data_IF_389605034598
#
_entry.id   IF_389605034598
#
_cell.length_a   1.000
_cell.length_b   1.000
_cell.length_c   1.000
_cell.angle_alpha   90.00
_cell.angle_beta   90.00
_cell.angle_gamma   90.00
#
_symmetry.space_group_name_H-M   'P 1'
#
loop_
_entity.id
_entity.type
_entity.pdbx_description
1 polymer ?
#
# COMPACT_ATOMS: atom_id res chain seq x y z
N UNK A 1 -12.36 -9.91 1.55
CA UNK A 1 -12.91 -8.49 0.87
C UNK A 1 -11.77 -7.26 1.11
N UNK A 2 -11.32 -6.83 -0.01
CA UNK A 2 -10.05 -6.18 0.27
C UNK A 2 -10.31 -4.80 0.47
N UNK A 3 -9.99 -3.62 1.30
CA UNK A 3 -10.13 -2.51 1.58
C UNK A 3 -8.96 -1.60 0.95
N UNK A 4 -9.87 -0.50 -0.09
CA UNK A 4 -8.99 0.06 -0.46
C UNK A 4 -8.49 1.54 0.28
N UNK A 5 -6.83 2.03 0.29
CA UNK A 5 -6.19 2.54 0.88
C UNK A 5 -5.37 3.65 -0.35
N UNK A 6 -5.51 5.10 -0.19
CA UNK A 6 -4.72 5.95 -0.71
C UNK A 6 -3.50 6.27 0.22
N UNK A 7 -2.53 5.98 -0.71
CA UNK A 7 -1.05 6.71 0.37
C UNK A 7 -0.20 7.33 -0.89
N UNK A 8 0.37 8.57 -0.69
CA UNK A 8 1.13 9.38 -1.07
C UNK A 8 1.64 8.57 -2.85
N UNK A 9 1.57 9.99 -3.81
CA UNK A 9 2.35 9.62 -5.17
C UNK A 9 3.94 10.00 -5.06
N UNK A 10 4.37 9.60 -3.84
CA UNK A 10 5.60 9.71 -3.48
C UNK A 10 6.29 8.39 -3.29
N UNK A 11 5.49 7.45 -3.15
CA UNK A 11 5.83 6.12 -3.20
C UNK A 11 6.35 5.76 -4.70
N UNK A 12 7.61 5.59 -4.17
CA UNK A 12 8.35 4.53 -5.83
C UNK A 12 8.06 3.68 -6.23
N UNK A 13 8.20 3.95 -7.50
CA UNK A 13 7.52 2.22 -8.03
C UNK A 13 8.55 1.08 -8.07
N UNK A 14 9.63 1.74 -7.76
CA UNK A 14 10.30 0.24 -7.61
C UNK A 14 10.07 -0.61 -6.25
N UNK A 15 9.46 0.39 -5.12
CA UNK A 15 9.33 -0.63 -3.91
C UNK A 15 7.88 -0.75 -4.23
N UNK A 16 7.45 -0.68 -5.15
CA UNK A 16 6.19 -1.40 -5.09
C UNK A 16 6.45 -2.74 -6.04
N UNK A 17 7.33 -2.46 -7.07
CA UNK A 17 7.55 -4.00 -7.82
C UNK A 17 8.45 -4.74 -6.88
N UNK A 18 9.18 -4.22 -6.03
CA UNK A 18 10.16 -5.00 -5.00
C UNK A 18 8.96 -5.66 -4.21
N UNK A 19 7.83 -4.82 -3.46
CA UNK A 19 7.11 -5.63 -2.72
C UNK A 19 5.88 -6.27 -3.44
N UNK A 20 6.17 -6.14 -4.86
CA UNK A 20 5.48 -7.30 -5.68
C UNK A 20 6.06 -8.80 -6.05
N UNK A 21 7.18 -8.70 -5.85
CA UNK A 21 8.13 -9.67 -5.73
C UNK A 21 8.32 -10.63 -4.62
N UNK A 22 9.04 -10.04 -3.58
CA UNK A 22 9.03 -10.56 -2.32
C UNK A 22 7.74 -10.54 -1.10
N UNK A 23 6.45 -10.13 -1.69
CA UNK A 23 5.61 -10.36 -0.61
C UNK A 23 5.68 -8.83 0.43
N UNK A 24 6.66 -8.20 0.42
CA UNK A 24 7.12 -7.21 1.49
C UNK A 24 6.46 -6.02 0.94
N UNK A 25 6.05 -4.81 1.87
CA UNK A 25 5.53 -3.66 1.41
C UNK A 25 6.06 -2.81 2.59
N UNK A 26 7.21 -2.07 2.80
CA UNK A 26 7.79 -1.20 3.35
C UNK A 26 7.42 0.08 3.32
N UNK A 27 6.40 1.04 3.85
CA UNK A 27 6.18 2.56 3.71
C UNK A 27 6.64 3.18 4.99
N UNK A 28 6.42 4.27 4.73
CA UNK A 28 7.30 5.29 5.67
C UNK A 28 5.99 6.28 6.20
N UNK A 29 6.65 7.37 7.07
CA UNK A 29 5.21 7.80 7.40
C UNK A 29 4.46 8.89 5.93
N UNK A 30 5.70 9.61 5.83
CA UNK A 30 5.39 10.49 4.85
C UNK A 30 4.75 9.74 3.71
N UNK A 31 5.24 8.64 3.28
CA UNK A 31 4.46 7.62 2.34
C UNK A 31 3.09 7.54 2.94
N UNK A 32 2.58 7.05 3.93
CA UNK A 32 1.55 6.78 4.13
C UNK A 32 0.18 8.12 3.70
N UNK A 33 1.32 9.26 4.16
CA UNK A 33 0.31 10.85 4.01
C UNK A 33 -0.40 11.29 3.24
N UNK A 34 0.27 10.94 2.18
CA UNK A 34 -0.23 11.42 0.29
C UNK A 34 -1.49 10.53 -0.03
N UNK A 35 -1.65 11.59 -1.25
CA UNK A 35 -2.70 11.07 -1.86
C UNK A 35 -2.81 10.40 -3.32
N UNK A 36 -2.35 10.13 -3.54
CA UNK A 36 -1.61 9.47 -5.12
C UNK A 36 -1.85 8.31 -5.55
N UNK A 37 -1.34 7.29 -4.92
CA UNK A 37 -1.85 5.61 -5.45
C UNK A 37 -2.51 5.47 -4.63
N UNK A 38 -3.64 4.38 -5.06
CA UNK A 38 -4.52 3.31 -4.68
C UNK A 38 -3.80 1.57 -4.44
N UNK A 39 -3.86 1.44 -3.02
CA UNK A 39 -4.15 0.14 -2.60
C UNK A 39 -4.69 -0.79 -2.40
N UNK A 40 -4.93 -1.95 -2.70
CA UNK A 40 -5.90 -2.88 -2.54
C UNK A 40 -5.57 -3.74 -0.94
N UNK A 41 -5.50 -3.44 0.17
CA UNK A 41 -5.11 -4.44 0.87
C UNK A 41 -5.84 -5.10 1.82
N UNK A 42 -5.44 -6.20 2.24
CA UNK A 42 -6.81 -7.32 2.76
C UNK A 42 -6.89 -6.20 4.46
N UNK A 43 -8.19 -6.38 5.16
CA UNK A 43 -9.14 -5.93 6.03
C UNK A 43 -7.37 -5.77 7.27
N UNK A 44 -6.94 -6.75 7.87
CA UNK A 44 -5.72 -6.87 8.72
C UNK A 44 -4.95 -6.30 8.14
N UNK A 45 -4.06 -5.97 7.33
CA UNK A 45 -3.17 -5.07 6.96
C UNK A 45 -3.58 -3.59 6.53
N UNK A 46 -4.88 -3.34 6.65
CA UNK A 46 -5.68 -1.88 6.50
C UNK A 46 -5.67 -1.37 7.80
N UNK A 47 -6.03 -2.48 8.68
CA UNK A 47 -6.51 -1.35 10.49
C UNK A 47 -5.21 -1.25 10.42
N UNK A 48 -3.71 -2.13 10.44
CA UNK A 48 -2.19 -2.45 11.22
C UNK A 48 -1.64 -0.66 10.05
N UNK A 49 -2.14 -0.60 9.15
CA UNK A 49 -1.89 0.97 8.13
C UNK A 49 -2.28 2.06 8.86
N UNK A 50 -3.83 1.75 9.39
CA UNK A 50 -4.23 3.01 10.17
C UNK A 50 -4.27 3.70 11.22
N UNK A 51 -3.82 2.24 12.03
CA UNK A 51 -2.84 2.30 13.58
C UNK A 51 -1.25 3.52 13.28
N UNK A 52 -0.79 3.16 12.00
CA UNK A 52 0.60 3.50 11.56
C UNK A 52 0.32 4.98 11.36
N UNK A 53 -0.58 5.49 10.51
CA UNK A 53 -0.75 6.72 10.05
C UNK A 53 -1.11 7.62 10.94
N UNK A 54 -2.53 6.89 11.98
CA UNK A 54 -2.61 7.70 13.25
C UNK A 54 -1.35 8.17 14.22
N UNK A 55 -0.33 7.46 14.04
CA UNK A 55 0.92 7.19 15.15
C UNK A 55 2.02 8.22 14.40
N UNK A 56 2.12 8.52 13.27
CA UNK A 56 2.77 9.27 12.40
C UNK A 56 4.03 8.08 12.00
N UNK A 57 3.98 7.15 11.92
CA UNK A 57 4.76 6.15 11.55
C UNK A 57 4.90 5.40 10.49
N UNK A 58 5.97 4.43 9.88
CA UNK A 58 5.83 3.90 8.83
C UNK A 58 5.18 2.57 9.18
N UNK A 59 5.22 1.64 8.14
CA UNK A 59 4.23 0.60 8.41
C UNK A 59 5.43 -0.71 7.45
N UNK A 60 5.33 -2.00 7.85
CA UNK A 60 5.73 -3.15 6.95
C UNK A 60 4.73 -3.77 7.23
N UNK A 61 3.88 -4.37 5.48
CA UNK A 61 3.05 -4.84 5.06
C UNK A 61 3.31 -6.13 4.63
N UNK A 62 2.86 -7.31 5.18
CA UNK A 62 2.96 -8.77 4.24
C UNK A 62 1.70 -8.49 3.30
N UNK A 63 2.17 -8.19 2.12
CA UNK A 63 1.32 -8.42 0.63
C UNK A 63 1.59 -9.40 -0.51
N UNK A 64 0.15 -9.57 -1.17
CA UNK A 64 -0.30 -10.84 -2.14
C UNK A 64 0.27 -10.48 -3.41
N UNK A 65 0.69 -10.53 -3.80
CA UNK A 65 1.13 -10.32 -5.64
C UNK A 65 -0.61 -9.57 -5.84
N UNK A 66 -1.95 -10.00 -5.37
CA UNK A 66 -3.45 -9.65 -6.37
C UNK A 66 -3.50 -7.93 -5.27
N UNK A 67 -2.18 -7.66 -4.22
CA UNK A 67 -2.89 -6.50 -3.39
C UNK A 67 -2.12 -5.25 -3.76
N UNK A 68 -1.24 -5.29 -5.06
CA UNK A 68 -0.19 -4.18 -5.47
C UNK A 68 -1.05 -4.62 -6.73
N UNK A 69 -2.43 -3.73 -6.96
CA UNK A 69 -2.39 -3.79 -8.90
C UNK A 69 -2.30 -2.34 -9.07
N UNK A 70 -0.96 -2.24 -9.91
CA UNK A 70 -0.54 -0.85 -9.84
C UNK A 70 -1.44 -0.20 -11.22
N UNK A 71 -2.81 -0.58 -11.63
CA UNK A 71 -3.69 -0.27 -12.59
C UNK A 71 -4.84 -1.21 -12.80
N UNK A 72 -6.38 -0.34 -11.45
CA UNK A 72 -7.27 -1.23 -12.43
C UNK A 72 -7.42 -0.59 -13.57
N UNK A 73 -6.89 -1.04 -14.55
CA UNK A 73 -8.22 -0.43 -15.88
C UNK A 73 -9.50 -1.84 -16.04
N UNK A 74 -10.59 -1.29 -15.39
CA UNK A 74 -11.76 -1.62 -15.76
C UNK A 74 -11.89 -1.14 -17.52
N UNK A 75 -10.93 -2.35 -17.99
CA UNK A 75 -11.26 -2.17 -20.03
C UNK A 75 -10.59 -2.93 -20.35
N UNK A 76 -11.33 -4.50 -20.53
CA UNK A 76 -11.49 -5.20 -21.66
C UNK A 76 -12.49 -6.27 -22.01
#
# INVERSE_FOLDING_TARGET
MYRELTISSGVPAHKLRKAFRDGKLSLTAAELQGSGAKLHLHPESHEKVLKAMKAGRGVRLHITRHEINPSSPDAA
#
